data_IF_200503465973
#
_entry.id   IF_200503465973
#
_cell.length_a   1.000
_cell.length_b   1.000
_cell.length_c   1.000
_cell.angle_alpha   90.00
_cell.angle_beta   90.00
_cell.angle_gamma   90.00
#
_symmetry.space_group_name_H-M   'P 1'
#
loop_
_entity.id
_entity.type
_entity.pdbx_description
1 polymer ?
#
# COMPACT_ATOMS: atom_id res chain seq x y z
N UNK A 1 25.77 -11.83 17.83
CA UNK A 1 26.86 -11.49 17.76
C UNK A 1 27.44 -11.32 16.53
N UNK A 2 28.01 -10.12 16.25
CA UNK A 2 28.21 -9.73 14.87
C UNK A 2 29.90 -10.66 14.64
N UNK A 3 30.05 -11.40 14.05
CA UNK A 3 31.26 -12.30 13.42
C UNK A 3 32.35 -11.57 13.06
N UNK A 4 31.69 -10.65 11.85
CA UNK A 4 32.89 -9.57 10.94
C UNK A 4 31.64 -8.19 10.69
N UNK A 5 32.47 -7.24 11.25
CA UNK A 5 31.82 -5.76 10.54
C UNK A 5 31.54 -5.68 9.43
N UNK A 6 32.41 -6.52 8.36
CA UNK A 6 31.93 -5.96 7.00
C UNK A 6 31.91 -4.67 6.39
N UNK A 7 31.01 -4.32 5.79
CA UNK A 7 30.54 -3.30 5.39
C UNK A 7 30.22 -1.90 6.23
N UNK A 8 29.92 -2.57 7.56
CA UNK A 8 29.66 -1.67 9.09
C UNK A 8 30.77 -0.58 9.41
N UNK A 9 32.33 -1.14 8.88
CA UNK A 9 33.30 -0.46 9.29
C UNK A 9 33.32 1.04 8.42
N UNK A 10 32.62 0.87 7.46
CA UNK A 10 32.29 2.22 6.54
C UNK A 10 31.12 2.63 6.83
N UNK A 11 30.07 2.41 7.26
CA UNK A 11 28.94 3.35 8.21
C UNK A 11 28.87 2.47 9.37
N UNK A 12 29.10 3.02 10.61
CA UNK A 12 29.09 2.81 11.44
C UNK A 12 27.71 3.48 12.45
N UNK A 13 26.98 1.83 12.28
CA UNK A 13 25.39 1.70 12.91
C UNK A 13 25.71 2.31 14.19
N UNK A 14 24.55 2.79 14.70
CA UNK A 14 23.85 3.53 16.14
C UNK A 14 23.46 2.48 16.30
N UNK A 15 23.01 1.30 16.35
CA UNK A 15 22.19 -0.20 16.88
C UNK A 15 23.60 -0.56 18.11
N UNK A 16 23.24 -0.44 19.30
CA UNK A 16 24.03 -1.05 20.06
C UNK A 16 23.72 -2.14 20.20
N UNK A 17 24.79 -3.06 19.72
CA UNK A 17 24.59 -4.57 19.92
C UNK A 17 24.36 -4.89 21.54
N UNK A 18 23.37 -5.55 21.89
CA UNK A 18 23.34 -5.97 23.17
C UNK A 18 24.61 -7.64 22.99
N UNK A 19 25.59 -7.44 23.61
CA UNK A 19 26.40 -8.23 23.80
C UNK A 19 25.45 -9.17 24.91
N UNK A 20 25.45 -10.42 24.87
CA UNK A 20 25.16 -11.34 25.89
C UNK A 20 25.91 -12.10 26.04
N UNK A 21 25.96 -12.73 27.78
CA UNK A 21 27.07 -13.01 28.61
C UNK A 21 27.56 -14.76 28.05
N UNK A 22 28.68 -14.87 27.68
CA UNK A 22 28.73 -16.35 27.08
C UNK A 22 27.77 -17.64 28.26
N UNK A 23 26.81 -17.95 28.12
CA UNK A 23 26.17 -18.95 28.86
C UNK A 23 26.37 -19.99 28.44
N UNK A 24 26.78 -21.44 29.34
CA UNK A 24 27.10 -22.80 29.06
C UNK A 24 25.77 -23.94 29.38
N UNK A 25 25.69 -24.60 28.25
CA UNK A 25 24.36 -25.83 28.65
C UNK A 25 24.36 -25.82 29.53
N UNK A 26 23.02 -26.56 30.21
CA UNK A 26 22.84 -26.58 31.55
C UNK A 26 22.74 -25.42 33.07
N UNK A 27 23.41 -24.38 32.32
CA UNK A 27 23.44 -23.24 33.18
C UNK A 27 21.92 -22.61 34.06
N UNK A 28 22.15 -22.72 35.11
CA UNK A 28 20.77 -22.11 35.61
C UNK A 28 20.98 -20.75 35.38
N UNK A 29 19.86 -19.64 35.24
CA UNK A 29 19.51 -18.73 34.81
C UNK A 29 18.39 -17.93 35.60
N UNK A 30 18.82 -17.14 36.95
CA UNK A 30 17.90 -16.24 37.32
C UNK A 30 17.42 -15.17 36.31
N UNK A 31 16.00 -15.73 36.18
CA UNK A 31 15.11 -14.67 35.49
C UNK A 31 14.35 -13.78 36.48
N UNK A 32 13.97 -12.52 36.26
CA UNK A 32 13.19 -11.58 36.82
C UNK A 32 12.13 -11.54 35.90
N UNK A 33 10.95 -12.42 36.11
CA UNK A 33 9.94 -11.29 35.38
C UNK A 33 9.05 -10.38 36.01
N UNK A 34 9.13 -9.78 34.58
CA UNK A 34 8.40 -8.63 34.86
C UNK A 34 7.19 -8.54 33.84
N UNK A 35 5.70 -8.08 34.64
CA UNK A 35 4.20 -8.10 33.30
C UNK A 35 4.20 -6.66 33.32
N UNK A 36 4.50 -6.05 32.00
CA UNK A 36 4.86 -5.08 31.44
C UNK A 36 2.96 -4.68 30.98
N UNK A 37 1.79 -3.74 31.12
CA UNK A 37 1.06 -3.77 30.60
C UNK A 37 1.10 -2.95 29.44
N UNK A 38 1.21 -3.06 28.16
CA UNK A 38 1.34 -2.33 27.03
C UNK A 38 -0.64 -1.97 26.58
N UNK A 39 -1.08 -1.41 25.76
CA UNK A 39 -2.12 -0.67 25.40
C UNK A 39 -1.50 -0.89 23.36
N UNK A 40 -2.58 -2.02 22.65
CA UNK A 40 -2.29 -1.57 21.41
C UNK A 40 -2.13 -0.44 20.49
N UNK A 41 -1.36 0.19 19.93
CA UNK A 41 -1.73 1.44 19.27
C UNK A 41 -2.47 1.05 17.52
N UNK A 42 -3.06 2.09 17.37
CA UNK A 42 -3.87 2.10 16.14
C UNK A 42 -2.56 2.06 14.89
N UNK A 43 -3.24 1.18 13.65
CA UNK A 43 -2.32 1.39 12.64
C UNK A 43 -1.66 2.89 12.33
N UNK A 44 -0.56 3.23 11.79
CA UNK A 44 -0.02 4.11 11.90
C UNK A 44 -1.06 4.67 10.04
N UNK A 45 -1.03 5.64 10.49
CA UNK A 45 -1.49 6.52 8.70
C UNK A 45 -0.53 6.64 8.03
N UNK A 46 -1.11 6.64 6.02
CA UNK A 46 -0.63 5.93 4.85
C UNK A 46 0.27 7.91 5.04
N UNK A 47 1.54 7.64 4.43
CA UNK A 47 2.51 8.32 4.09
C UNK A 47 2.55 8.37 2.56
N UNK A 48 3.10 8.91 1.92
CA UNK A 48 3.16 8.51 0.36
C UNK A 48 4.20 8.02 -0.09
N UNK A 49 5.80 8.30 0.86
CA UNK A 49 6.50 6.94 0.65
C UNK A 49 6.09 5.68 1.33
N UNK A 50 5.21 4.75 2.23
CA UNK A 50 3.88 4.08 3.01
C UNK A 50 3.19 3.81 1.46
N UNK A 51 2.73 4.74 0.71
CA UNK A 51 1.76 4.56 -0.30
C UNK A 51 2.49 3.90 -1.71
N UNK A 52 3.70 4.42 -2.21
CA UNK A 52 4.86 4.69 -2.97
C UNK A 52 5.08 2.82 -3.10
N UNK A 53 5.83 2.85 -1.48
CA UNK A 53 6.50 1.87 -1.63
C UNK A 53 5.90 0.17 -1.10
N UNK A 54 4.63 0.31 -0.47
CA UNK A 54 3.89 -0.73 0.00
C UNK A 54 2.30 -0.61 -0.80
N UNK A 55 1.68 0.50 -0.47
CA UNK A 55 -0.12 -0.05 -0.33
C UNK A 55 -0.09 -0.02 -2.34
N UNK A 56 0.55 0.81 -3.05
CA UNK A 56 0.57 0.40 -4.48
C UNK A 56 0.90 -0.72 -5.56
N UNK A 57 1.87 -0.97 -4.69
CA UNK A 57 2.38 -2.16 -5.59
C UNK A 57 1.75 -3.44 -4.55
N UNK A 58 1.75 -3.54 -3.45
CA UNK A 58 0.62 -5.15 -3.02
C UNK A 58 -0.88 -4.75 -3.82
N UNK A 59 -1.26 -4.05 -4.49
CA UNK A 59 -2.42 -4.26 -5.05
C UNK A 59 -2.30 -3.94 -6.76
N UNK A 60 -1.06 -4.16 -6.99
CA UNK A 60 -0.62 -4.19 -8.42
C UNK A 60 -0.86 -2.61 -9.30
N UNK A 61 -1.07 -1.51 -8.60
CA UNK A 61 -1.74 -0.34 -8.80
C UNK A 61 -0.55 0.41 -9.69
N UNK A 62 -0.52 0.53 -11.15
CA UNK A 62 0.64 1.48 -11.42
C UNK A 62 2.17 1.24 -11.77
N UNK A 63 2.46 1.62 -12.68
CA UNK A 63 4.50 0.63 -12.55
C UNK A 63 5.19 1.96 -11.50
N UNK A 64 6.11 1.63 -11.39
CA UNK A 64 7.46 2.39 -10.35
C UNK A 64 7.52 3.39 -11.33
N UNK A 65 7.18 3.51 -12.24
CA UNK A 65 7.47 5.18 -12.78
C UNK A 65 6.72 5.75 -13.40
N UNK A 66 5.09 5.81 -13.01
CA UNK A 66 3.57 6.13 -13.08
C UNK A 66 2.96 6.34 -11.50
N UNK A 67 3.68 5.86 -10.55
CA UNK A 67 2.99 6.04 -9.20
C UNK A 67 3.07 7.45 -8.56
N UNK A 68 3.97 7.53 -8.56
CA UNK A 68 4.33 9.39 -8.03
C UNK A 68 3.79 10.36 -8.98
N UNK A 69 3.51 10.23 -10.31
CA UNK A 69 2.16 11.38 -11.09
C UNK A 69 0.84 10.76 -10.60
N UNK A 70 0.99 9.51 -9.75
CA UNK A 70 -0.44 9.22 -9.96
C UNK A 70 -0.87 9.98 -8.37
N UNK A 71 -0.12 9.64 -7.33
CA UNK A 71 -0.19 10.74 -6.05
C UNK A 71 -0.33 11.83 -6.37
N UNK A 72 0.62 12.42 -7.07
CA UNK A 72 0.37 13.95 -7.17
C UNK A 72 -1.07 14.53 -8.19
N UNK A 73 -0.97 13.76 -8.87
CA UNK A 73 -2.49 13.47 -9.83
C UNK A 73 -3.31 13.93 -8.69
N UNK A 74 -3.65 13.34 -7.79
CA UNK A 74 -4.75 13.20 -6.74
C UNK A 74 -4.65 14.08 -5.53
N UNK A 75 -3.41 14.68 -5.26
CA UNK A 75 -3.09 15.90 -4.18
C UNK A 75 -3.71 17.71 -5.10
N UNK A 76 -2.91 17.51 -6.74
CA UNK A 76 -3.41 18.54 -7.36
C UNK A 76 -4.85 19.45 -7.44
N UNK A 77 -5.31 17.75 -7.73
CA UNK A 77 -7.04 17.53 -7.54
C UNK A 77 -7.40 18.14 -6.34
N UNK A 78 -6.95 18.29 -5.27
CA UNK A 78 -7.31 18.44 -4.00
C UNK A 78 -8.36 17.00 -2.97
N UNK A 79 -7.83 16.05 -4.01
CA UNK A 79 -9.10 14.92 -2.89
C UNK A 79 -7.92 14.46 -1.93
N UNK A 80 -6.73 14.64 -1.46
CA UNK A 80 -6.01 14.22 -0.59
C UNK A 80 -5.21 15.89 -0.19
N UNK A 81 -4.59 15.84 1.05
CA UNK A 81 -3.61 17.06 1.43
C UNK A 81 -2.44 15.94 2.06
N UNK A 82 -1.47 16.56 2.30
CA UNK A 82 0.28 15.81 3.21
C UNK A 82 0.76 17.12 4.37
N UNK A 83 0.23 16.48 5.36
CA UNK A 83 0.98 17.35 6.30
C UNK A 83 2.49 17.43 6.77
N UNK A 84 2.82 18.69 6.30
CA UNK A 84 4.08 18.66 5.84
C UNK A 84 4.89 18.19 7.46
N UNK A 85 4.58 18.02 8.40
CA UNK A 85 5.52 17.76 9.35
C UNK A 85 5.24 16.49 9.94
N UNK A 86 4.31 15.61 9.80
CA UNK A 86 4.78 14.09 9.56
C UNK A 86 4.76 13.36 8.32
N UNK A 87 4.31 14.25 6.97
CA UNK A 87 4.44 13.44 5.88
C UNK A 87 2.80 12.68 5.55
N UNK A 88 1.96 12.39 6.47
CA UNK A 88 0.73 11.38 6.73
C UNK A 88 -0.33 12.53 5.25
N UNK A 89 -0.89 11.30 4.52
CA UNK A 89 -1.60 11.91 3.55
C UNK A 89 -3.40 11.43 4.31
N UNK A 90 -3.75 12.87 4.40
CA UNK A 90 -5.31 12.90 5.02
C UNK A 90 -6.15 13.24 3.44
N UNK A 91 -7.47 12.39 3.74
CA UNK A 91 -8.47 12.93 2.78
C UNK A 91 -8.90 14.38 2.71
N UNK A 92 -9.35 15.24 1.43
CA UNK A 92 -10.17 16.74 2.28
C UNK A 92 -11.37 16.08 1.76
N UNK A 93 -12.68 16.76 2.26
CA UNK A 93 -14.08 16.97 2.15
C UNK A 93 -14.24 16.38 1.35
N UNK A 94 -13.97 16.83 -0.44
CA UNK A 94 -13.98 16.67 -1.81
C UNK A 94 -13.90 15.53 -2.27
N UNK A 95 -12.57 14.34 -1.34
CA UNK A 95 -12.03 13.33 -1.85
C UNK A 95 -12.98 12.22 -1.06
N UNK A 96 -13.90 12.62 0.07
CA UNK A 96 -14.64 11.89 0.95
C UNK A 96 -16.02 11.52 -0.03
N UNK A 97 -16.69 13.23 -0.58
CA UNK A 97 -17.77 13.21 -0.72
C UNK A 97 -17.29 12.45 -2.62
N UNK A 98 -16.10 12.50 -2.86
CA UNK A 98 -15.87 11.81 -4.20
C UNK A 98 -16.49 9.99 -4.41
N UNK A 99 -15.55 9.61 -2.84
CA UNK A 99 -15.68 7.82 -3.06
C UNK A 99 -17.19 8.11 -2.17
N UNK A 100 -17.54 8.41 -1.38
CA UNK A 100 -18.94 8.25 -0.78
C UNK A 100 -20.13 8.09 -2.43
N UNK A 101 -19.49 9.32 -3.45
CA UNK A 101 -20.80 8.55 -4.68
C UNK A 101 -20.24 7.74 -5.47
N UNK A 102 -18.87 7.06 -5.64
CA UNK A 102 -18.88 6.19 -6.15
C UNK A 102 -19.34 4.88 -5.72
N UNK A 103 -19.21 4.85 -4.64
CA UNK A 103 -19.62 3.28 -4.02
C UNK A 103 -20.79 3.90 -4.12
N UNK A 104 -21.86 4.52 -3.72
CA UNK A 104 -23.10 4.41 -3.72
C UNK A 104 -23.39 4.05 -5.66
N UNK A 105 -22.92 4.38 -6.35
CA UNK A 105 -23.20 4.00 -7.89
C UNK A 105 -22.32 2.82 -8.31
N UNK A 106 -22.14 1.85 -7.05
CA UNK A 106 -21.35 0.62 -6.88
C UNK A 106 -20.48 0.28 -8.01
N UNK A 107 -19.96 1.37 -8.21
CA UNK A 107 -18.13 1.38 -9.26
C UNK A 107 -17.28 0.68 -8.99
N UNK A 108 -17.44 -0.63 -9.53
CA UNK A 108 -15.88 -1.77 -9.68
C UNK A 108 -14.81 -0.84 -9.49
N UNK A 109 -14.19 -0.09 -10.06
CA UNK A 109 -12.93 0.71 -10.57
C UNK A 109 -12.81 1.66 -8.93
N UNK A 110 -13.73 1.61 -8.04
CA UNK A 110 -12.95 1.92 -6.66
C UNK A 110 -12.22 1.27 -5.99
N UNK A 111 -12.35 -0.19 -6.15
CA UNK A 111 -12.05 -1.28 -5.49
C UNK A 111 -10.40 -1.49 -6.36
N UNK A 112 -9.46 -1.33 -5.35
CA UNK A 112 -7.75 -1.73 -5.81
C UNK A 112 -7.68 -2.49 -6.42
N UNK A 113 -8.49 -3.92 -5.70
CA UNK A 113 -8.10 -5.60 -6.26
C UNK A 113 -8.71 -5.51 -7.69
N UNK A 114 -9.69 -4.94 -7.94
CA UNK A 114 -10.66 -4.64 -9.50
C UNK A 114 -9.32 -4.12 -10.58
N UNK A 115 -9.01 -2.99 -9.99
CA UNK A 115 -7.54 -2.00 -11.20
C UNK A 115 -6.21 -3.46 -11.15
N UNK A 116 -5.66 -3.89 -9.88
CA UNK A 116 -4.90 -5.08 -10.09
C UNK A 116 -5.09 -5.69 -10.55
N UNK A 117 -6.15 -6.17 -10.77
CA UNK A 117 -6.64 -7.59 -12.06
C UNK A 117 -6.60 -6.99 -13.37
N UNK A 118 -6.93 -6.03 -13.61
CA UNK A 118 -6.44 -5.16 -14.85
C UNK A 118 -4.96 -5.14 -15.11
N UNK A 119 -4.32 -4.54 -14.79
CA UNK A 119 -3.22 -4.34 -14.95
C UNK A 119 -2.47 -5.76 -15.12
N UNK A 120 -2.79 -6.91 -14.31
CA UNK A 120 -2.31 -7.80 -14.51
C UNK A 120 -2.44 -8.88 -15.92
N UNK A 121 -4.11 -8.07 -16.47
CA UNK A 121 -4.62 -8.85 -17.66
C UNK A 121 -3.66 -8.05 -18.84
N UNK A 122 -3.63 -6.56 -18.17
CA UNK A 122 -2.74 -5.75 -19.76
C UNK A 122 -1.40 -6.21 -19.96
N UNK A 123 -0.60 -6.78 -18.62
CA UNK A 123 0.70 -7.53 -18.62
C UNK A 123 0.89 -8.55 -19.63
N UNK A 124 -0.26 -9.34 -19.16
CA UNK A 124 -0.59 -10.70 -19.67
C UNK A 124 -0.72 -10.52 -21.77
N UNK A 125 -1.72 -9.47 -21.75
CA UNK A 125 -1.28 -9.20 -23.14
C UNK A 125 -0.20 -8.58 -24.06
N UNK A 126 0.87 -7.73 -23.08
CA UNK A 126 2.05 -7.65 -23.23
C UNK A 126 2.78 -8.75 -23.56
N UNK A 127 2.96 -9.58 -22.79
CA UNK A 127 3.47 -11.25 -23.22
C UNK A 127 2.88 -12.11 -24.07
N UNK A 128 1.85 -11.86 -24.61
CA UNK A 128 1.05 -12.43 -25.75
C UNK A 128 0.08 -13.28 -25.03
N UNK A 129 0.09 -13.54 -23.90
CA UNK A 129 -0.34 -14.98 -23.07
C UNK A 129 -2.26 -14.69 -23.09
N UNK A 130 -2.68 -13.70 -23.56
CA UNK A 130 -4.21 -13.33 -23.14
C UNK A 130 -3.99 -12.46 -24.58
N UNK A 131 -5.09 -12.34 -25.25
CA UNK A 131 -5.48 -11.67 -26.55
C UNK A 131 -6.43 -10.45 -26.14
N UNK A 132 -6.34 -9.43 -26.74
CA UNK A 132 -6.17 -8.27 -26.52
C UNK A 132 -8.18 -8.01 -26.88
N UNK A 133 -8.87 -8.92 -27.39
CA UNK A 133 -9.72 -8.51 -27.84
C UNK A 133 -10.72 -9.22 -27.08
N UNK A 134 -10.39 -10.22 -25.79
CA UNK A 134 -11.29 -10.78 -25.10
C UNK A 134 -11.41 -9.90 -23.89
N UNK A 135 -9.93 -9.38 -23.02
CA UNK A 135 -9.47 -8.08 -21.99
C UNK A 135 -10.63 -6.93 -22.90
N UNK A 136 -10.60 -6.54 -23.63
CA UNK A 136 -11.80 -5.19 -24.19
C UNK A 136 -13.05 -5.78 -24.24
N UNK A 137 -13.69 -7.03 -24.50
CA UNK A 137 -14.79 -7.45 -24.20
C UNK A 137 -15.64 -7.46 -22.77
N UNK A 138 -14.50 -8.11 -21.97
CA UNK A 138 -14.91 -7.96 -20.31
C UNK A 138 -15.04 -6.35 -19.95
N UNK A 139 -13.91 -5.52 -20.49
CA UNK A 139 -14.08 -4.01 -20.08
C UNK A 139 -15.34 -3.70 -20.51
N UNK A 140 -15.72 -3.60 -21.60
CA UNK A 140 -16.92 -2.69 -22.43
C UNK A 140 -18.22 -3.75 -21.66
N UNK A 141 -18.40 -4.86 -21.50
CA UNK A 141 -19.69 -5.77 -20.42
C UNK A 141 -19.70 -4.69 -18.90
N UNK A 142 -18.18 -4.84 -18.63
CA UNK A 142 -18.22 -4.58 -16.93
C UNK A 142 -19.27 -2.74 -16.93
N UNK A 143 -18.26 -1.80 -17.98
CA UNK A 143 -18.87 -0.45 -17.88
C UNK A 143 -20.64 -0.41 -18.36
N UNK A 144 -20.77 -1.23 -19.78
CA UNK A 144 -21.94 -1.23 -19.87
C UNK A 144 -23.37 -1.70 -18.86
N UNK A 145 -22.86 -2.55 -17.76
CA UNK A 145 -23.66 -2.74 -16.58
C UNK A 145 -23.89 -1.52 -15.48
N UNK A 146 -22.57 -1.25 -15.34
CA UNK A 146 -22.60 0.14 -14.32
C UNK A 146 -23.38 1.36 -14.89
N UNK A 147 -23.64 1.31 -16.47
CA UNK A 147 -24.11 2.73 -17.20
C UNK A 147 -25.37 2.36 -16.53
N UNK A 148 -25.93 1.15 -16.89
CA UNK A 148 -27.47 0.89 -16.61
C UNK A 148 -27.59 1.25 -15.53
N UNK A 149 -27.28 0.40 -14.44
CA UNK A 149 -27.29 0.71 -13.17
C UNK A 149 -27.27 2.74 -12.31
N UNK A 150 -26.46 2.98 -13.02
CA UNK A 150 -26.48 4.44 -12.93
C UNK A 150 -28.13 5.40 -13.15
N UNK A 151 -28.53 4.72 -14.42
CA UNK A 151 -29.61 5.27 -14.66
C UNK A 151 -30.97 4.84 -13.84
N UNK A 152 -30.99 3.58 -13.10
CA UNK A 152 -31.57 3.00 -12.10
C UNK A 152 -31.29 3.80 -10.51
N UNK A 153 -30.31 4.22 -10.56
CA UNK A 153 -30.28 4.99 -9.55
C UNK A 153 -30.90 6.74 -9.73
N UNK A 154 -30.69 7.35 -10.85
CA UNK A 154 -30.57 9.09 -11.13
C UNK A 154 -32.54 8.98 -11.35
#
# INVERSE_FOLDING_TARGET
VTLSKGWQVYLPSQSKEQVLPPYQEGQEIAVERQLKEDATKPPQRITENSLLKKWLPNYSLGTPATRDAMIKSVQDKGYITKDKKSGQLFPTERGILLIHYLDKLNIAYTNPETTGKWEVALAKIGEGKMKKEDFVAKVRLAITKQIERGKEIG
#
